data_IF_482181503073
#
_entry.id   IF_482181503073
#
_cell.length_a   1.000
_cell.length_b   1.000
_cell.length_c   1.000
_cell.angle_alpha   90.00
_cell.angle_beta   90.00
_cell.angle_gamma   90.00
#
_symmetry.space_group_name_H-M   'P 1'
#
loop_
_entity.id
_entity.type
_entity.pdbx_description
1 polymer ?
#
# COMPACT_ATOMS: atom_id res chain seq x y z
N UNK A 1 -37.77 -0.34 -9.29
CA UNK A 1 -35.70 -0.35 -10.02
C UNK A 1 -34.94 0.18 -9.56
N UNK A 2 -34.79 -0.53 -7.99
CA UNK A 2 -33.30 0.44 -7.07
C UNK A 2 -32.30 -0.21 -7.89
N UNK A 3 -31.46 0.51 -8.73
CA UNK A 3 -30.35 0.92 -8.96
C UNK A 3 -29.10 0.55 -7.97
N UNK A 4 -28.19 -0.57 -7.82
CA UNK A 4 -27.69 -0.91 -6.69
C UNK A 4 -26.12 -0.81 -7.16
N UNK A 5 -26.66 1.20 -6.08
CA UNK A 5 -25.38 1.42 -5.83
C UNK A 5 -24.20 0.19 -5.13
N UNK A 6 -23.33 -0.52 -5.73
CA UNK A 6 -22.11 -0.76 -5.10
C UNK A 6 -21.55 -0.04 -4.13
N UNK A 7 -21.78 -0.12 -2.98
CA UNK A 7 -20.90 0.44 -1.78
C UNK A 7 -19.81 -0.35 -1.86
N UNK A 8 -18.52 0.32 -2.14
CA UNK A 8 -17.02 -0.26 -1.72
C UNK A 8 -16.61 0.09 -0.75
N UNK A 9 -15.84 -0.51 -0.02
CA UNK A 9 -15.12 -0.47 0.85
C UNK A 9 -14.04 1.02 0.58
N UNK A 10 -13.99 1.47 1.89
CA UNK A 10 -13.31 2.90 1.57
C UNK A 10 -11.67 2.54 0.57
N UNK A 11 -11.35 1.67 0.91
CA UNK A 11 -9.77 1.19 0.52
C UNK A 11 -9.68 0.86 -0.75
N UNK A 12 -10.69 0.48 -1.30
CA UNK A 12 -11.35 -0.21 -2.39
C UNK A 12 -11.82 1.57 -3.31
N UNK A 13 -12.28 2.47 -2.50
CA UNK A 13 -12.38 3.80 -3.52
C UNK A 13 -11.16 4.49 -3.56
N UNK A 14 -10.03 4.15 -2.59
CA UNK A 14 -9.02 4.78 -2.55
C UNK A 14 -8.07 4.19 -3.84
N UNK A 15 -8.24 3.12 -3.95
CA UNK A 15 -7.41 2.12 -4.72
C UNK A 15 -7.53 2.23 -6.13
N UNK A 16 -8.81 2.43 -6.45
CA UNK A 16 -9.66 2.26 -7.64
C UNK A 16 -9.52 4.23 -8.44
N UNK A 17 -10.01 5.06 -7.02
CA UNK A 17 -10.26 6.47 -7.96
C UNK A 17 -9.25 7.48 -7.22
N UNK A 18 -8.75 7.18 -6.55
CA UNK A 18 -7.68 7.91 -5.71
C UNK A 18 -6.40 8.47 -6.50
N UNK A 19 -6.20 9.60 -6.17
CA UNK A 19 -4.60 10.15 -6.23
C UNK A 19 -3.64 9.26 -4.66
N UNK A 20 -3.25 8.27 -4.37
CA UNK A 20 -2.90 7.96 -3.57
C UNK A 20 -1.80 8.35 -2.92
N UNK A 21 -0.62 9.28 -3.51
CA UNK A 21 0.39 10.18 -3.79
C UNK A 21 0.25 11.55 -2.67
N UNK A 22 -1.48 11.91 -3.62
CA UNK A 22 -1.78 13.12 -2.54
C UNK A 22 -2.11 13.09 -1.24
N UNK A 23 -2.43 11.62 -1.40
CA UNK A 23 -3.21 11.10 0.31
C UNK A 23 -2.39 10.78 1.29
N UNK A 24 -1.19 10.74 1.00
CA UNK A 24 0.41 10.30 2.01
C UNK A 24 0.89 11.79 1.77
N UNK A 25 1.02 12.73 1.15
CA UNK A 25 1.33 14.04 1.37
C UNK A 25 0.59 14.90 2.33
N UNK A 26 -0.64 14.74 2.48
CA UNK A 26 -2.04 15.15 3.21
C UNK A 26 -1.74 14.84 4.75
N UNK A 27 -1.46 13.89 4.72
CA UNK A 27 -1.23 12.94 5.80
C UNK A 27 -0.06 13.06 7.04
N UNK A 28 0.85 13.18 5.55
CA UNK A 28 2.35 13.29 6.58
C UNK A 28 2.41 15.00 6.86
N UNK A 29 1.87 15.94 6.16
CA UNK A 29 1.81 17.08 6.26
C UNK A 29 0.52 17.68 7.67
N UNK A 30 -0.12 16.49 8.32
CA UNK A 30 -1.05 16.86 9.08
C UNK A 30 -0.45 16.03 10.28
N UNK A 31 0.56 15.54 9.82
CA UNK A 31 1.67 14.65 11.08
C UNK A 31 0.82 13.62 11.71
N UNK A 32 -0.01 12.66 10.54
CA UNK A 32 -0.88 11.64 10.73
C UNK A 32 0.01 10.30 10.05
N UNK A 33 1.23 9.98 10.88
CA UNK A 33 2.20 8.94 10.52
C UNK A 33 1.56 7.78 9.92
N UNK A 34 0.78 7.06 10.72
CA UNK A 34 -0.05 6.20 11.03
C UNK A 34 -0.95 6.40 9.33
N UNK A 35 -1.66 6.98 9.44
CA UNK A 35 -2.43 7.25 8.43
C UNK A 35 -1.21 7.57 6.74
N UNK A 36 -0.32 8.06 7.12
CA UNK A 36 -0.02 7.73 6.24
C UNK A 36 1.01 6.74 5.40
N UNK A 37 1.39 5.78 6.68
CA UNK A 37 1.91 4.78 6.09
C UNK A 37 1.01 3.51 5.91
N UNK A 38 -0.69 3.85 6.45
CA UNK A 38 -1.95 3.50 5.59
C UNK A 38 -2.01 3.30 4.00
N UNK A 39 -1.57 4.59 3.69
CA UNK A 39 -1.59 5.33 2.25
C UNK A 39 -0.98 4.28 1.39
N UNK A 40 0.67 4.83 1.99
CA UNK A 40 1.50 3.81 1.57
C UNK A 40 1.46 2.32 1.48
N UNK A 41 0.72 1.99 1.92
CA UNK A 41 0.52 0.02 1.87
C UNK A 41 -0.50 -0.10 1.15
N UNK A 42 -1.74 0.66 0.77
CA UNK A 42 -2.61 0.71 -0.50
C UNK A 42 -2.62 0.91 -1.79
N UNK A 43 -0.92 2.09 -1.67
CA UNK A 43 -0.40 2.46 -2.78
C UNK A 43 0.35 1.13 -3.06
N UNK A 44 1.24 0.26 -2.72
CA UNK A 44 1.66 -0.59 -3.17
C UNK A 44 0.57 -1.83 -3.55
N UNK A 45 -0.42 -2.43 -3.07
CA UNK A 45 -1.05 -2.94 -3.48
C UNK A 45 -2.18 -2.36 -4.79
N UNK A 46 -2.10 -1.23 -5.22
CA UNK A 46 -2.52 -0.81 -6.36
C UNK A 46 -1.32 -0.48 -7.36
N UNK A 47 -0.12 -0.64 -7.01
CA UNK A 47 1.11 -0.83 -8.16
C UNK A 47 1.21 -1.78 -8.39
N UNK A 48 0.99 -3.22 -7.32
CA UNK A 48 1.11 -4.89 -7.34
C UNK A 48 -0.13 -4.78 -8.32
N UNK A 49 -0.94 -4.88 -8.16
CA UNK A 49 -2.45 -4.97 -9.22
C UNK A 49 -2.57 -4.52 -10.45
N UNK A 50 -1.62 -3.12 -10.55
CA UNK A 50 -1.44 -2.63 -12.19
C UNK A 50 -0.37 -3.47 -12.66
N UNK A 51 0.73 -3.98 -12.21
CA UNK A 51 1.72 -4.67 -12.84
C UNK A 51 1.06 -6.18 -12.39
N UNK A 52 -0.37 -6.35 -12.45
CA UNK A 52 -1.01 -7.70 -12.76
C UNK A 52 -0.19 -8.62 -12.01
N UNK A 53 0.66 -8.58 -10.87
CA UNK A 53 1.60 -9.00 -9.90
C UNK A 53 0.82 -10.30 -8.62
N UNK A 54 -0.42 -9.02 -8.54
CA UNK A 54 -1.56 -9.40 -7.40
C UNK A 54 -3.07 -9.45 -8.31
N UNK A 55 -3.99 -10.14 -7.61
CA UNK A 55 -5.28 -9.63 -8.34
C UNK A 55 -6.22 -8.72 -6.96
N UNK A 56 -5.81 -7.27 -6.71
CA UNK A 56 -6.77 -6.65 -5.76
C UNK A 56 -8.21 -6.97 -5.90
N UNK A 57 -8.42 -7.59 -4.44
CA UNK A 57 -9.97 -7.79 -4.07
C UNK A 57 -10.02 -7.60 -2.60
N UNK A 58 -10.91 -6.53 -1.87
CA UNK A 58 -11.14 -5.99 -0.76
C UNK A 58 -11.39 -6.94 0.35
N UNK A 59 -12.02 -8.28 0.09
CA UNK A 59 -12.30 -9.63 0.78
C UNK A 59 -10.85 -10.35 0.97
N UNK A 60 -9.54 -10.07 0.64
CA UNK A 60 -8.48 -10.99 0.70
C UNK A 60 -7.83 -10.18 2.14
N UNK A 61 -7.26 -11.29 2.60
CA UNK A 61 -6.62 -10.86 3.60
C UNK A 61 -4.58 -10.22 2.70
N UNK A 62 -4.26 -9.91 4.12
CA UNK A 62 -3.14 -9.22 3.86
C UNK A 62 -2.05 -10.54 3.17
N UNK A 63 -1.92 -11.33 3.82
CA UNK A 63 -1.24 -12.76 3.33
C UNK A 63 -1.69 -13.61 2.62
N UNK A 64 -2.64 -13.10 1.79
CA UNK A 64 -3.18 -13.69 0.84
C UNK A 64 -2.52 -12.82 -0.20
N UNK A 65 -2.47 -11.73 0.03
CA UNK A 65 -1.46 -11.09 -1.17
C UNK A 65 -0.20 -11.32 -1.28
N UNK A 66 0.74 -12.01 -0.22
CA UNK A 66 1.87 -12.34 -0.05
C UNK A 66 2.04 -13.66 -0.87
N UNK A 67 1.01 -14.34 -0.52
CA UNK A 67 1.20 -15.36 -1.22
C UNK A 67 0.83 -15.79 -3.32
N UNK A 68 0.05 -14.82 -3.36
CA UNK A 68 0.10 -14.19 -4.84
C UNK A 68 1.71 -13.88 -5.83
N UNK A 69 1.96 -13.38 -5.18
CA UNK A 69 3.44 -12.63 -5.62
C UNK A 69 4.70 -13.79 -5.87
N UNK A 70 4.87 -14.21 -6.77
CA UNK A 70 5.87 -14.91 -7.47
C UNK A 70 6.74 -15.28 -7.19
N UNK A 71 7.29 -13.67 -7.36
CA UNK A 71 8.98 -13.33 -7.87
C UNK A 71 9.93 -13.74 -5.91
N UNK A 72 10.36 -14.41 -5.89
CA UNK A 72 10.82 -14.67 -4.20
C UNK A 72 11.51 -13.05 -3.34
N UNK A 73 12.44 -12.23 -3.98
CA UNK A 73 12.83 -10.77 -3.65
C UNK A 73 11.70 -10.56 -3.37
N UNK A 74 10.84 -9.89 -4.03
CA UNK A 74 9.38 -9.62 -4.04
C UNK A 74 8.60 -9.57 -2.77
N UNK A 75 8.57 -10.87 -3.04
CA UNK A 75 7.50 -11.42 -2.09
C UNK A 75 8.22 -11.36 -0.88
N UNK A 76 9.48 -12.01 -0.31
CA UNK A 76 10.12 -11.34 1.00
C UNK A 76 10.09 -9.72 1.33
N UNK A 77 9.98 -8.65 0.34
CA UNK A 77 10.09 -8.01 0.58
C UNK A 77 8.82 -7.03 0.97
N UNK A 78 7.74 -7.50 0.49
CA UNK A 78 6.44 -7.49 0.08
C UNK A 78 5.81 -8.10 1.81
N UNK A 79 5.90 -9.15 2.32
CA UNK A 79 5.78 -9.78 3.31
C UNK A 79 6.18 -8.86 4.73
N UNK A 80 7.72 -8.51 4.65
CA UNK A 80 8.19 -7.25 5.61
C UNK A 80 7.25 -6.11 5.75
N UNK A 81 6.90 -5.77 4.92
CA UNK A 81 6.54 -4.27 4.42
C UNK A 81 4.69 -4.77 5.62
N UNK A 82 4.14 -5.98 5.52
CA UNK A 82 3.22 -6.56 5.29
C UNK A 82 3.10 -6.76 7.26
N UNK A 83 3.71 -7.27 7.59
CA UNK A 83 4.21 -7.20 9.02
C UNK A 83 4.14 -5.79 9.89
N UNK A 84 4.75 -4.44 8.99
CA UNK A 84 4.99 -3.02 9.95
C UNK A 84 3.24 -2.73 9.21
N UNK A 85 3.12 -3.15 8.40
CA UNK A 85 1.49 -2.52 8.63
C UNK A 85 0.54 -3.17 9.32
N UNK A 86 0.12 -4.19 9.71
CA UNK A 86 -0.15 -5.02 10.53
C UNK A 86 -0.08 -4.12 11.85
N UNK A 87 1.20 -4.18 12.61
CA UNK A 87 1.21 -3.81 13.37
C UNK A 87 0.73 -2.14 13.74
N UNK A 88 1.39 -1.63 12.62
CA UNK A 88 0.94 -0.09 12.85
C UNK A 88 -0.25 0.51 12.76
N UNK A 89 -1.12 -0.47 11.94
CA UNK A 89 -3.05 -0.06 11.31
C UNK A 89 -3.72 -0.81 12.50
N UNK A 90 -3.91 -2.20 12.45
CA UNK A 90 -4.39 -3.15 13.67
C UNK A 90 -4.11 -3.14 14.87
N UNK A 91 -2.67 -3.31 15.01
CA UNK A 91 -2.21 -3.40 16.35
C UNK A 91 -2.80 -1.81 17.08
N UNK A 92 -2.42 -0.73 16.11
CA UNK A 92 -3.05 0.21 16.57
C UNK A 92 -1.91 1.16 17.10
N UNK A 93 -0.49 0.82 17.03
CA UNK A 93 0.83 1.23 17.26
C UNK A 93 1.22 2.63 16.92
N UNK A 94 1.52 3.68 17.82
CA UNK A 94 1.68 5.01 17.67
C UNK A 94 2.89 4.74 16.58
N UNK A 95 3.19 5.87 15.51
CA UNK A 95 4.51 6.21 14.69
C UNK A 95 4.51 7.37 14.91
N UNK A 96 5.93 7.41 15.40
CA UNK A 96 6.57 8.78 15.72
C UNK A 96 7.24 9.25 13.91
N UNK A 97 7.71 10.44 14.02
CA UNK A 97 8.23 10.83 12.32
C UNK A 97 9.06 10.51 12.21
N UNK A 98 10.13 9.49 13.26
CA UNK A 98 11.38 8.89 12.97
C UNK A 98 11.05 7.74 12.89
N UNK A 99 9.80 6.97 13.33
CA UNK A 99 9.67 5.61 12.52
C UNK A 99 8.87 5.64 11.17
N UNK A 100 8.58 6.93 10.98
CA UNK A 100 7.42 6.71 9.62
C UNK A 100 9.13 7.02 8.92
N UNK A 101 9.88 8.10 9.01
CA UNK A 101 11.10 8.43 8.16
C UNK A 101 11.54 6.62 7.77
N UNK A 102 11.67 5.41 8.79
CA UNK A 102 12.19 4.83 8.69
C UNK A 102 11.35 3.87 7.56
N UNK A 103 10.30 3.87 8.32
CA UNK A 103 9.23 2.61 7.33
C UNK A 103 9.04 3.15 5.80
N UNK A 104 9.49 4.20 5.70
CA UNK A 104 9.15 5.11 4.13
C UNK A 104 10.11 4.72 3.37
N UNK A 105 11.54 4.72 4.21
CA UNK A 105 12.17 3.98 3.07
C UNK A 105 12.45 2.59 2.62
N UNK A 106 11.50 1.40 3.59
CA UNK A 106 10.85 0.76 3.10
C UNK A 106 10.08 0.32 2.05
N UNK A 107 8.86 0.86 2.23
CA UNK A 107 8.21 1.57 0.97
C UNK A 107 9.32 1.96 -0.40
N UNK A 108 10.11 2.56 -0.52
CA UNK A 108 10.65 3.67 -1.55
C UNK A 108 11.30 2.07 -2.17
N UNK A 109 12.14 1.34 -1.39
CA UNK A 109 12.35 0.06 -1.56
C UNK A 109 11.84 -0.87 -2.18
N UNK A 110 10.57 -0.80 -1.74
CA UNK A 110 9.87 -2.05 -2.62
C UNK A 110 9.35 -1.74 -3.93
N UNK A 111 8.67 -0.28 -4.07
CA UNK A 111 8.78 0.67 -5.47
C UNK A 111 9.33 0.38 -6.40
N UNK A 112 10.90 0.68 -6.16
CA UNK A 112 12.28 0.36 -6.72
C UNK A 112 12.02 -1.16 -7.63
N UNK A 113 11.48 -1.85 -6.76
CA UNK A 113 11.65 -3.13 -7.70
C UNK A 113 10.18 -3.57 -8.45
N UNK A 114 9.07 -3.07 -8.34
CA UNK A 114 7.76 -2.80 -9.14
C UNK A 114 7.93 -2.02 -9.88
N UNK A 115 8.56 -0.94 -10.01
CA UNK A 115 9.11 -0.12 -11.15
C UNK A 115 10.76 0.50 -11.13
N UNK A 116 11.30 -0.21 -11.67
CA UNK A 116 13.06 -0.09 -11.61
C UNK A 116 12.96 1.18 -12.64
N UNK A 117 13.76 2.30 -12.10
CA UNK A 117 13.79 3.73 -12.50
C UNK A 117 13.89 4.04 -13.44
N UNK A 118 14.36 2.88 -14.71
CA UNK A 118 14.40 2.71 -16.32
C UNK A 118 13.30 3.12 -17.22
N UNK A 119 11.88 2.93 -16.24
CA UNK A 119 10.67 2.78 -17.52
C UNK A 119 9.99 4.27 -17.56
N UNK A 120 10.68 5.57 -16.91
CA UNK A 120 10.01 6.79 -17.04
C UNK A 120 10.58 7.05 -17.97
N UNK A 121 11.35 6.86 -18.97
CA UNK A 121 11.92 7.62 -19.81
C UNK A 121 11.49 6.98 -21.38
N UNK A 122 10.34 6.93 -22.14
CA UNK A 122 10.35 6.75 -23.60
C UNK A 122 8.98 8.09 -23.76
#
# INVERSE_FOLDING_TARGET
PTSGEISFSEEEKIIKNRDIRQLIEKAVASENYRLAIRYHFLYILQQLSRKELVIYDSSKTDEEYVNEIKDPRLQSRFKRLNRIYDFVWYGNFPASVSDYHKIREEFNSLEEIIQPQHEQSI
#
